data_IF_446197933109
#
_entry.id   IF_446197933109
#
_cell.length_a   1.000
_cell.length_b   1.000
_cell.length_c   1.000
_cell.angle_alpha   90.00
_cell.angle_beta   90.00
_cell.angle_gamma   90.00
#
_symmetry.space_group_name_H-M   'P 1'
#
loop_
_entity.id
_entity.type
_entity.pdbx_description
1 polymer ?
#
# COMPACT_ATOMS: atom_id res chain seq x y z
N UNK A 1 5.24 -29.73 10.78
CA UNK A 1 4.06 -29.65 9.24
C UNK A 1 3.29 -28.48 9.11
N UNK A 2 3.93 -27.19 8.71
CA UNK A 2 3.59 -26.19 9.28
C UNK A 2 2.83 -25.45 7.41
N UNK A 3 2.61 -26.25 6.35
CA UNK A 3 2.26 -26.00 5.19
C UNK A 3 0.73 -25.94 5.06
N UNK A 4 -0.29 -25.98 6.19
CA UNK A 4 -1.81 -25.72 6.56
C UNK A 4 -2.02 -24.36 7.23
N UNK A 5 -1.13 -23.45 7.56
CA UNK A 5 -1.37 -22.77 8.32
C UNK A 5 -0.92 -21.16 6.93
N UNK A 6 0.11 -21.34 6.28
CA UNK A 6 0.40 -20.55 5.52
C UNK A 6 -0.65 -20.94 4.42
N UNK A 7 -0.99 -21.87 4.40
CA UNK A 7 -2.03 -22.01 2.91
C UNK A 7 -3.52 -21.01 3.59
N UNK A 8 -3.67 -21.13 5.11
CA UNK A 8 -5.15 -20.54 5.10
C UNK A 8 -4.84 -19.08 5.38
N UNK A 9 -3.87 -19.03 5.50
CA UNK A 9 -3.70 -17.08 5.82
C UNK A 9 -3.43 -16.54 4.81
N UNK A 10 -2.91 -17.20 3.61
CA UNK A 10 -3.14 -16.62 1.95
C UNK A 10 -4.38 -16.31 1.72
N UNK A 11 -5.54 -17.75 2.04
CA UNK A 11 -6.95 -17.58 1.73
C UNK A 11 -7.53 -16.87 2.64
N UNK A 12 -7.21 -16.40 3.86
CA UNK A 12 -7.96 -15.00 4.72
C UNK A 12 -7.64 -13.47 3.80
N UNK A 13 -6.58 -13.54 3.55
CA UNK A 13 -5.92 -12.38 2.19
C UNK A 13 -6.47 -12.65 1.58
N UNK A 14 -6.75 -13.52 0.45
CA UNK A 14 -7.79 -13.35 -0.30
C UNK A 14 -9.34 -12.99 -0.01
N UNK A 15 -9.89 -13.57 1.17
CA UNK A 15 -11.27 -13.43 1.63
C UNK A 15 -11.36 -12.31 1.58
N UNK A 16 -10.48 -11.33 2.24
CA UNK A 16 -10.28 -9.87 2.70
C UNK A 16 -10.43 -9.20 1.19
N UNK A 17 -9.80 -9.41 0.03
CA UNK A 17 -10.04 -8.67 -0.99
C UNK A 17 -10.61 -8.98 -1.61
N UNK A 18 -11.39 -10.26 -1.58
CA UNK A 18 -12.51 -10.20 -2.44
C UNK A 18 -14.16 -9.25 -1.61
N UNK A 19 -13.92 -9.90 -0.81
CA UNK A 19 -15.33 -8.74 0.27
C UNK A 19 -16.47 -9.52 0.48
N UNK A 20 -16.34 -11.05 0.14
CA UNK A 20 -16.95 -11.89 0.67
C UNK A 20 -17.59 -12.25 2.03
N UNK A 21 -18.41 -12.68 2.45
CA UNK A 21 -18.44 -13.08 4.01
C UNK A 21 -17.66 -14.59 3.51
N UNK A 22 -17.04 -14.59 5.29
CA UNK A 22 -16.13 -15.53 5.19
C UNK A 22 -16.69 -17.17 5.16
N UNK A 23 -18.23 -17.24 5.32
CA UNK A 23 -18.79 -18.66 5.10
C UNK A 23 -19.06 -18.58 3.36
N UNK A 24 -19.40 -17.92 2.84
CA UNK A 24 -19.41 -17.81 1.49
C UNK A 24 -18.35 -18.35 0.61
N UNK A 25 -16.91 -17.57 1.28
CA UNK A 25 -15.53 -17.56 0.85
C UNK A 25 -15.63 -19.33 1.13
N UNK A 26 -15.44 -19.68 2.40
CA UNK A 26 -14.85 -20.88 2.81
C UNK A 26 -15.85 -22.18 1.98
N UNK A 27 -17.23 -21.81 1.72
CA UNK A 27 -17.83 -22.57 0.79
C UNK A 27 -17.18 -23.20 -0.59
N UNK A 28 -17.18 -21.48 -1.40
CA UNK A 28 -16.78 -21.46 -2.70
C UNK A 28 -15.08 -22.58 -2.73
N UNK A 29 -14.35 -21.96 -2.18
CA UNK A 29 -12.99 -22.83 -2.08
C UNK A 29 -12.69 -24.12 -1.19
N UNK A 30 -13.97 -24.79 -0.56
CA UNK A 30 -13.58 -25.88 -0.06
C UNK A 30 -12.80 -26.23 1.40
N UNK A 31 -13.33 -24.57 2.08
CA UNK A 31 -12.45 -24.80 3.31
C UNK A 31 -13.41 -24.50 4.58
N UNK A 32 -12.65 -25.17 5.85
CA UNK A 32 -13.67 -25.15 7.02
C UNK A 32 -13.33 -23.67 7.31
N UNK A 33 -14.80 -23.64 7.30
CA UNK A 33 -15.23 -22.20 7.72
C UNK A 33 -14.83 -22.05 9.43
N UNK A 34 -14.87 -22.84 10.31
CA UNK A 34 -14.19 -23.29 11.47
C UNK A 34 -12.67 -22.50 11.62
N UNK A 35 -12.09 -23.28 10.88
CA UNK A 35 -10.39 -22.68 10.61
C UNK A 35 -10.13 -21.84 9.94
N UNK A 36 -11.12 -20.86 8.94
CA UNK A 36 -11.22 -20.19 8.47
C UNK A 36 -11.34 -18.61 9.34
N UNK A 37 -12.28 -18.75 10.40
CA UNK A 37 -12.90 -17.69 11.53
C UNK A 37 -11.34 -17.57 12.60
N UNK A 38 -11.12 -19.07 12.95
CA UNK A 38 -9.88 -19.11 13.91
C UNK A 38 -8.75 -18.90 13.42
N UNK A 39 -8.53 -18.39 12.29
CA UNK A 39 -7.08 -17.56 11.37
C UNK A 39 -7.46 -16.65 11.63
N UNK A 40 -8.52 -16.09 10.97
CA UNK A 40 -8.96 -14.44 11.13
C UNK A 40 -9.01 -13.94 12.49
N UNK A 41 -9.41 -14.76 13.44
CA UNK A 41 -9.20 -14.11 14.78
C UNK A 41 -7.63 -14.15 15.39
N UNK A 42 -7.04 -15.20 14.79
CA UNK A 42 -5.70 -15.47 15.48
C UNK A 42 -4.89 -13.65 14.72
N UNK A 43 -5.07 -14.30 13.16
CA UNK A 43 -4.22 -12.75 12.87
C UNK A 43 -4.55 -11.59 13.30
N UNK A 44 -5.88 -11.29 13.49
CA UNK A 44 -6.48 -9.80 14.63
C UNK A 44 -5.73 -9.81 15.35
N UNK A 45 -5.14 -10.66 16.08
CA UNK A 45 -4.74 -10.70 17.56
C UNK A 45 -3.08 -10.52 17.40
N UNK A 46 -2.33 -10.68 16.24
CA UNK A 46 -0.75 -10.77 16.25
C UNK A 46 -0.87 -9.47 15.47
N UNK A 47 -2.07 -8.38 15.05
CA UNK A 47 -1.59 -7.36 14.37
C UNK A 47 -1.97 -7.67 12.93
N UNK A 48 -2.24 -8.09 12.34
CA UNK A 48 -2.54 -8.53 10.70
C UNK A 48 -4.02 -8.61 10.08
N UNK A 49 -4.45 -8.08 11.13
CA UNK A 49 -6.44 -7.80 11.12
C UNK A 49 -6.59 -6.89 12.28
N UNK A 50 -7.06 -5.49 11.11
CA UNK A 50 -8.17 -4.25 11.68
C UNK A 50 -7.28 -3.89 12.54
N UNK A 51 -7.08 -2.55 12.45
CA UNK A 51 -6.95 -1.27 12.91
C UNK A 51 -8.33 -0.93 13.38
N UNK A 52 -9.04 -1.45 14.69
CA UNK A 52 -10.01 -1.09 14.87
C UNK A 52 -10.19 0.41 15.35
N UNK A 53 -10.94 0.66 14.28
CA UNK A 53 -12.16 1.74 14.67
C UNK A 53 -11.35 2.69 15.71
N UNK A 54 -10.79 3.81 15.51
CA UNK A 54 -10.37 5.08 16.36
C UNK A 54 -11.42 5.92 15.75
N UNK A 55 -12.47 6.21 16.44
CA UNK A 55 -13.56 7.33 16.21
C UNK A 55 -13.06 8.55 15.50
N UNK A 56 -11.97 8.35 14.29
CA UNK A 56 -11.45 9.22 13.90
C UNK A 56 -12.22 9.36 12.19
N UNK A 57 -12.36 10.51 11.28
CA UNK A 57 -13.57 10.63 10.57
C UNK A 57 -12.01 10.30 9.47
N UNK A 58 -11.10 10.05 9.67
CA UNK A 58 -9.55 9.58 9.03
C UNK A 58 -10.02 7.88 9.21
N UNK A 59 -9.56 7.22 7.84
CA UNK A 59 -9.59 5.93 8.02
C UNK A 59 -7.86 5.95 7.53
N UNK A 60 -7.16 5.14 8.08
CA UNK A 60 -5.77 4.49 7.71
C UNK A 60 -5.79 3.77 6.53
N UNK A 61 -5.19 4.52 5.17
CA UNK A 61 -4.82 3.52 3.96
C UNK A 61 -3.63 3.52 3.96
N UNK A 62 -3.72 1.94 4.27
CA UNK A 62 -1.94 1.77 3.62
C UNK A 62 -2.23 1.13 1.80
N UNK A 63 -1.49 2.51 1.83
CA UNK A 63 -1.01 2.33 0.65
C UNK A 63 0.07 1.30 0.83
N UNK A 64 -0.23 0.41 -0.12
CA UNK A 64 1.17 -1.10 -0.68
C UNK A 64 1.80 -0.21 -1.67
N UNK A 65 3.11 0.44 -0.97
CA UNK A 65 4.25 0.95 -1.49
C UNK A 65 4.65 0.17 -2.53
N UNK A 66 3.66 -0.05 -4.26
CA UNK A 66 3.76 -0.49 -5.52
C UNK A 66 5.11 -0.01 -5.72
N UNK A 67 6.82 -0.13 -5.66
CA UNK A 67 7.45 0.62 -5.47
C UNK A 67 8.08 1.66 -5.01
N UNK A 68 8.43 0.83 -4.05
CA UNK A 68 10.26 2.30 -3.52
C UNK A 68 10.51 2.38 -4.71
N UNK A 69 10.69 3.06 -5.69
CA UNK A 69 11.34 3.75 -6.65
C UNK A 69 12.61 4.97 -6.08
N UNK A 70 13.32 3.59 -5.35
CA UNK A 70 14.46 4.52 -4.96
C UNK A 70 15.13 5.05 -6.22
N UNK A 71 15.16 6.70 -5.93
CA UNK A 71 15.46 7.38 -7.01
C UNK A 71 14.55 8.67 -7.61
N UNK A 72 13.11 8.77 -7.01
CA UNK A 72 12.30 10.02 -6.92
C UNK A 72 13.17 11.01 -6.96
N UNK A 73 14.11 11.91 -7.81
CA UNK A 73 14.47 13.27 -7.71
C UNK A 73 13.37 13.99 -8.28
N UNK A 74 12.96 15.07 -6.73
CA UNK A 74 11.88 16.13 -6.63
C UNK A 74 12.22 16.99 -6.96
N UNK A 75 12.50 18.14 -8.14
CA UNK A 75 12.37 19.68 -8.05
C UNK A 75 11.49 20.31 -8.22
N UNK A 76 10.95 21.14 -6.94
CA UNK A 76 10.03 21.99 -6.42
C UNK A 76 10.72 23.76 -6.86
N UNK A 77 10.35 24.27 -8.24
CA UNK A 77 9.90 25.46 -8.44
C UNK A 77 9.38 26.52 -8.40
N UNK A 78 9.90 28.03 -7.60
CA UNK A 78 8.80 29.02 -7.04
C UNK A 78 7.67 29.63 -7.67
N UNK A 79 7.68 29.41 -8.97
CA UNK A 79 6.47 29.30 -9.60
C UNK A 79 4.94 28.11 -9.45
N UNK A 80 5.46 27.29 -8.77
CA UNK A 80 4.66 26.18 -8.26
C UNK A 80 4.81 24.91 -8.96
N UNK A 81 5.51 24.76 -10.43
CA UNK A 81 5.70 23.69 -10.94
C UNK A 81 6.47 22.66 -10.11
N UNK A 82 5.95 21.27 -10.43
CA UNK A 82 6.87 20.53 -9.80
C UNK A 82 7.09 19.25 -10.63
N UNK A 83 9.03 18.63 -11.12
CA UNK A 83 8.91 17.58 -11.52
C UNK A 83 9.56 16.95 -10.40
N UNK A 84 9.14 15.57 -11.30
CA UNK A 84 9.51 13.97 -10.90
C UNK A 84 10.27 13.54 -11.48
N UNK A 85 11.65 13.15 -11.15
CA UNK A 85 12.60 12.24 -12.42
C UNK A 85 13.04 11.04 -11.51
N UNK A 86 13.45 9.95 -12.60
CA UNK A 86 13.78 9.05 -11.89
C UNK A 86 15.83 9.04 -11.60
N UNK A 87 16.03 10.27 -11.84
CA UNK A 87 17.79 10.85 -11.97
C UNK A 87 17.76 12.13 -11.47
N UNK A 88 18.93 12.24 -10.90
CA UNK A 88 19.36 13.68 -10.51
C UNK A 88 19.46 14.17 -12.07
N UNK A 89 19.52 15.25 -12.52
CA UNK A 89 19.88 16.43 -13.26
C UNK A 89 21.34 16.62 -13.09
N UNK A 90 21.84 17.00 -14.51
CA UNK A 90 23.38 17.64 -14.37
C UNK A 90 22.99 19.20 -13.69
N UNK A 91 24.19 19.78 -13.16
CA UNK A 91 24.36 21.29 -12.35
C UNK A 91 23.96 22.07 -13.54
N UNK A 92 24.52 21.74 -14.52
CA UNK A 92 24.53 22.99 -15.88
C UNK A 92 22.54 23.21 -16.34
N UNK A 93 22.00 22.06 -16.14
CA UNK A 93 20.65 22.02 -16.88
C UNK A 93 19.87 22.75 -15.78
N UNK A 94 20.06 22.05 -14.33
CA UNK A 94 19.25 22.96 -13.07
C UNK A 94 20.09 24.12 -13.27
N UNK A 95 20.87 25.13 -13.48
CA UNK A 95 21.46 26.30 -13.16
C UNK A 95 20.72 27.31 -15.13
N UNK A 96 20.71 26.75 -16.12
CA UNK A 96 20.17 27.14 -17.01
C UNK A 96 18.40 27.13 -17.20
N UNK A 97 17.77 25.89 -16.44
CA UNK A 97 16.26 26.05 -15.64
C UNK A 97 15.94 27.21 -15.00
N UNK A 98 16.72 27.53 -13.78
CA UNK A 98 16.75 28.44 -13.10
C UNK A 98 16.71 29.66 -13.55
N UNK A 99 17.85 29.85 -14.80
CA UNK A 99 17.86 31.20 -15.38
C UNK A 99 16.61 31.50 -16.04
N UNK A 100 16.11 30.18 -17.06
CA UNK A 100 14.54 30.74 -17.89
C UNK A 100 13.52 30.72 -16.48
N UNK A 101 13.60 30.53 -15.63
CA UNK A 101 12.54 30.37 -14.76
C UNK A 101 12.58 32.19 -14.27
N UNK A 102 13.29 32.70 -14.01
CA UNK A 102 13.83 34.27 -13.73
C UNK A 102 13.62 35.13 -14.75
N UNK A 103 13.82 34.36 -16.04
CA UNK A 103 13.57 35.45 -17.10
C UNK A 103 12.16 35.33 -17.50
N UNK A 104 11.02 34.42 -17.39
CA UNK A 104 9.59 35.09 -17.26
C UNK A 104 8.98 35.59 -16.26
N UNK A 105 9.66 36.33 -15.07
CA UNK A 105 9.15 36.88 -14.23
C UNK A 105 8.76 38.46 -14.63
#
# INVERSE_FOLDING_TARGET
MKKGAEFLEAHVASAKLEGVPSNDYARRHGLSVSALYYWQRKLKKVGYGDAVVQSSKFVALHLSATGSHRNDCNLVLPSGLRLEMSVLPEPEWLAALGRATLGAQ
#
